data_IF_769318184191
#
_entry.id   IF_769318184191
#
_cell.length_a   1.000
_cell.length_b   1.000
_cell.length_c   1.000
_cell.angle_alpha   90.00
_cell.angle_beta   90.00
_cell.angle_gamma   90.00
#
_symmetry.space_group_name_H-M   'P 1'
#
loop_
_entity.id
_entity.type
_entity.pdbx_description
1 polymer ?
#
# COMPACT_ATOMS: atom_id res chain seq x y z
N UNK A 1 18.35 -26.35 8.52
CA UNK A 1 18.59 -24.63 8.46
C UNK A 1 17.65 -24.21 9.80
N UNK A 2 18.28 -23.40 10.65
CA UNK A 2 17.57 -23.27 11.98
C UNK A 2 16.40 -22.16 11.78
N UNK A 3 15.57 -21.92 12.57
CA UNK A 3 14.87 -21.47 12.88
C UNK A 3 15.26 -20.29 14.32
N UNK A 4 15.95 -18.81 13.77
CA UNK A 4 16.88 -18.79 14.67
C UNK A 4 15.92 -17.56 15.56
N UNK A 5 16.19 -18.51 16.73
CA UNK A 5 15.14 -18.14 18.40
C UNK A 5 16.25 -16.62 18.87
N UNK A 6 16.57 -15.57 18.73
CA UNK A 6 17.34 -14.60 18.53
C UNK A 6 16.12 -13.61 18.89
N UNK A 7 14.58 -13.75 19.49
CA UNK A 7 13.01 -12.81 19.48
C UNK A 7 13.78 -12.23 20.87
N UNK A 8 14.98 -11.93 21.46
CA UNK A 8 14.93 -10.98 22.70
C UNK A 8 15.98 -9.73 21.96
N UNK A 9 14.74 -8.79 21.70
CA UNK A 9 15.70 -7.65 21.41
C UNK A 9 14.90 -7.04 22.71
N UNK A 10 14.85 -6.76 23.97
CA UNK A 10 14.64 -5.74 24.89
C UNK A 10 15.45 -4.75 24.20
N UNK A 11 14.45 -3.39 23.63
CA UNK A 11 15.13 -2.04 23.67
C UNK A 11 14.70 -1.59 22.27
N UNK A 12 14.80 -2.28 21.10
CA UNK A 12 14.14 -1.94 19.77
C UNK A 12 12.76 -0.73 20.27
N UNK A 13 13.14 -0.09 20.12
CA UNK A 13 12.12 1.05 19.84
C UNK A 13 11.72 1.01 18.84
N UNK A 14 10.28 0.12 18.05
CA UNK A 14 9.73 -0.31 17.03
C UNK A 14 9.49 1.26 16.49
N UNK A 15 10.08 1.77 16.37
CA UNK A 15 8.99 3.03 15.46
C UNK A 15 8.86 2.36 14.14
N UNK A 16 7.69 1.99 14.32
CA UNK A 16 6.66 1.52 13.03
C UNK A 16 7.30 2.79 12.00
N UNK A 17 8.45 2.30 11.21
CA UNK A 17 8.68 2.79 10.03
C UNK A 17 7.84 3.31 8.88
N UNK A 18 6.91 4.24 9.34
CA UNK A 18 5.62 4.44 7.69
C UNK A 18 6.29 3.60 6.67
N UNK A 19 5.93 2.85 6.38
CA UNK A 19 6.16 2.24 4.57
C UNK A 19 5.87 3.54 3.62
N UNK A 20 5.34 4.89 4.08
CA UNK A 20 5.60 6.13 3.26
C UNK A 20 6.06 7.26 4.60
N UNK A 21 6.82 8.00 3.99
CA UNK A 21 7.89 9.04 5.01
C UNK A 21 6.39 10.17 5.00
N UNK A 22 6.61 10.99 6.34
CA UNK A 22 5.44 11.81 6.99
C UNK A 22 5.30 12.58 5.78
N UNK A 23 5.55 12.98 4.83
CA UNK A 23 5.57 14.13 3.90
C UNK A 23 5.16 14.09 2.87
N UNK A 24 5.23 12.41 2.25
CA UNK A 24 4.49 12.02 1.27
C UNK A 24 3.29 10.87 1.94
N UNK A 25 2.90 11.40 3.32
CA UNK A 25 1.09 10.62 3.37
C UNK A 25 0.24 12.26 2.75
N UNK A 26 -0.70 11.51 2.12
CA UNK A 26 -1.86 12.34 1.77
C UNK A 26 -2.43 12.57 3.02
N UNK A 27 -3.48 13.51 2.67
CA UNK A 27 -4.12 13.84 3.63
C UNK A 27 -5.65 13.17 3.95
N UNK A 28 -5.61 12.48 2.69
CA UNK A 28 -7.04 11.53 2.35
C UNK A 28 -8.32 12.03 1.85
N UNK A 29 -8.20 13.36 1.43
CA UNK A 29 -9.06 14.00 0.85
C UNK A 29 -9.61 12.97 -0.73
N UNK A 30 -11.54 12.61 -0.38
CA UNK A 30 -11.71 11.85 -1.17
C UNK A 30 -12.49 12.31 -2.39
N UNK A 31 -11.59 12.45 -3.43
CA UNK A 31 -12.20 13.59 -4.97
C UNK A 31 -13.19 12.66 -5.60
N UNK A 32 -13.91 12.95 -5.94
CA UNK A 32 -15.07 12.33 -7.13
C UNK A 32 -14.41 12.36 -8.42
N UNK A 33 -13.94 10.89 -8.72
CA UNK A 33 -13.82 10.45 -10.45
C UNK A 33 -14.60 10.88 -10.94
N UNK A 34 -14.37 11.72 -12.02
CA UNK A 34 -15.18 11.93 -13.37
C UNK A 34 -14.25 11.13 -14.77
N UNK A 35 -15.12 10.89 -15.56
CA UNK A 35 -14.11 9.85 -16.67
C UNK A 35 -14.17 10.47 -17.71
N UNK A 36 -14.91 11.78 -17.95
CA UNK A 36 -14.66 12.55 -19.08
C UNK A 36 -13.49 13.49 -18.82
N UNK A 37 -13.09 13.86 -17.27
CA UNK A 37 -11.81 14.22 -17.45
C UNK A 37 -10.83 13.38 -17.09
N UNK A 38 -10.84 12.06 -17.17
CA UNK A 38 -9.39 11.38 -16.99
C UNK A 38 -8.36 11.23 -18.05
N UNK A 39 -7.62 11.37 -17.44
CA UNK A 39 -6.70 11.23 -19.05
C UNK A 39 -5.98 9.32 -19.09
N UNK A 40 -5.01 9.50 -20.05
CA UNK A 40 -4.92 8.27 -20.46
C UNK A 40 -4.13 7.46 -19.14
N UNK A 41 -3.61 8.35 -18.14
CA UNK A 41 -2.82 7.76 -16.83
C UNK A 41 -3.97 7.36 -16.11
N UNK A 42 -4.74 7.91 -16.16
CA UNK A 42 -6.13 7.76 -14.44
C UNK A 42 -6.28 6.47 -15.64
N UNK A 43 -6.97 6.12 -16.34
CA UNK A 43 -7.43 5.25 -16.94
C UNK A 43 -6.44 3.93 -16.91
N UNK A 44 -5.24 4.51 -17.06
CA UNK A 44 -3.71 3.02 -16.85
C UNK A 44 -3.92 2.32 -15.20
N UNK A 45 -3.79 3.71 -14.30
CA UNK A 45 -4.17 3.49 -13.07
C UNK A 45 -5.32 2.31 -12.64
N UNK A 46 -6.33 2.90 -13.10
CA UNK A 46 -7.77 2.30 -12.88
C UNK A 46 -7.61 0.28 -13.05
N UNK A 47 -6.86 0.56 -14.29
CA UNK A 47 -6.86 -1.24 -14.66
C UNK A 47 -5.88 -1.73 -13.79
N UNK A 48 -4.74 -1.19 -13.23
CA UNK A 48 -3.75 -1.51 -12.49
C UNK A 48 -4.02 -1.67 -11.63
N UNK A 49 -4.95 -0.94 -10.53
CA UNK A 49 -5.48 -1.19 -9.21
C UNK A 49 -7.00 -2.24 -9.21
N UNK A 50 -7.98 -2.28 -10.38
CA UNK A 50 -8.52 -3.35 -10.60
C UNK A 50 -7.46 -4.63 -10.79
N UNK A 51 -6.10 -4.85 -11.55
CA UNK A 51 -5.68 -6.16 -11.12
C UNK A 51 -4.92 -6.73 -9.80
N UNK A 52 -4.55 -5.34 -9.02
CA UNK A 52 -3.90 -5.54 -7.78
C UNK A 52 -5.06 -6.32 -6.72
N UNK A 53 -6.08 -5.88 -6.52
CA UNK A 53 -7.15 -6.14 -6.14
C UNK A 53 -8.08 -7.66 -6.31
N UNK A 54 -7.59 -7.79 -7.61
CA UNK A 54 -7.70 -9.21 -8.13
C UNK A 54 -7.11 -9.82 -7.22
N UNK A 55 -5.85 -9.86 -7.30
CA UNK A 55 -4.42 -10.69 -6.91
C UNK A 55 -4.89 -10.78 -5.45
N UNK A 56 -5.11 -9.38 -4.30
CA UNK A 56 -5.02 -9.64 -3.21
C UNK A 56 -6.54 -10.48 -2.67
N UNK A 57 -7.32 -10.30 -3.15
CA UNK A 57 -8.47 -11.39 -3.20
C UNK A 57 -8.19 -13.18 -3.28
N UNK A 58 -7.85 -13.27 -4.36
CA UNK A 58 -6.97 -14.62 -4.81
C UNK A 58 -6.25 -15.21 -3.28
N UNK A 59 -5.41 -14.21 -2.67
CA UNK A 59 -4.71 -14.58 -1.99
C UNK A 59 -4.90 -14.56 -0.63
N UNK A 60 -6.13 -14.18 -0.19
CA UNK A 60 -6.60 -14.01 0.69
C UNK A 60 -7.90 -15.39 1.12
N UNK A 61 -8.40 -16.53 -0.36
CA UNK A 61 -8.94 -17.43 -0.42
C UNK A 61 -7.56 -18.71 -0.06
#
# INVERSE_FOLDING_TARGET
MGRDEHRHAKGKKKHKLPQTPKNQKTDGIDVEFSEELADHEDMQALKRSKAADRRANLRKQ
#
